data_IF_168451559007
#
_entry.id   IF_168451559007
#
_cell.length_a   1.000
_cell.length_b   1.000
_cell.length_c   1.000
_cell.angle_alpha   90.00
_cell.angle_beta   90.00
_cell.angle_gamma   90.00
#
_symmetry.space_group_name_H-M   'P 1'
#
loop_
_entity.id
_entity.type
_entity.pdbx_description
1 polymer ?
#
# COMPACT_ATOMS: atom_id res chain seq x y z
N UNK A 1 1.37 -6.72 7.46
CA UNK A 1 2.59 -6.39 6.76
C UNK A 1 3.69 -7.20 7.56
N UNK A 2 4.57 -6.91 8.61
CA UNK A 2 5.59 -7.07 9.31
C UNK A 2 5.91 -9.04 9.06
N UNK A 3 4.43 -9.68 9.55
CA UNK A 3 4.31 -11.11 9.32
C UNK A 3 4.95 -11.65 7.79
N UNK A 4 4.43 -10.92 6.96
CA UNK A 4 5.10 -11.55 5.64
C UNK A 4 6.10 -10.63 4.52
N UNK A 5 5.70 -9.40 5.27
CA UNK A 5 6.95 -8.50 4.42
C UNK A 5 7.77 -8.09 6.08
N UNK A 6 8.78 -8.88 6.38
CA UNK A 6 9.70 -8.35 7.66
C UNK A 6 10.67 -7.13 7.32
N UNK A 7 11.13 -6.34 7.67
CA UNK A 7 12.25 -4.97 7.64
C UNK A 7 12.90 -5.25 7.36
N UNK A 8 13.72 -6.11 8.19
CA UNK A 8 14.91 -6.51 7.86
C UNK A 8 15.43 -7.52 6.34
N UNK A 9 13.97 -7.76 5.44
CA UNK A 9 14.67 -8.59 4.19
C UNK A 9 14.38 -7.33 3.36
N UNK A 10 13.84 -6.31 3.82
CA UNK A 10 13.59 -5.16 2.79
C UNK A 10 15.02 -4.20 2.60
N UNK A 11 15.64 -4.55 3.61
CA UNK A 11 17.03 -3.50 3.36
C UNK A 11 18.12 -4.49 2.76
N UNK A 12 17.65 -5.37 2.54
CA UNK A 12 18.74 -5.96 1.13
C UNK A 12 18.35 -5.35 0.13
N UNK A 13 19.25 -5.78 -1.08
CA UNK A 13 19.27 -5.17 -2.26
C UNK A 13 18.22 -5.71 -3.14
N UNK A 14 17.40 -6.90 -3.08
CA UNK A 14 15.74 -7.05 -3.44
C UNK A 14 14.64 -6.36 -3.16
N UNK A 15 15.18 -5.74 -1.83
CA UNK A 15 14.51 -5.78 -0.76
C UNK A 15 12.81 -4.46 -1.55
N UNK A 16 13.22 -3.53 -2.31
CA UNK A 16 11.94 -2.63 -2.83
C UNK A 16 11.65 -3.53 -3.93
N UNK A 17 12.07 -4.45 -4.98
CA UNK A 17 11.62 -5.65 -6.06
C UNK A 17 10.48 -6.09 -5.09
N UNK A 18 10.55 -6.60 -3.77
CA UNK A 18 9.45 -7.81 -3.21
C UNK A 18 8.83 -6.62 -2.48
N UNK A 19 8.69 -5.88 -1.93
CA UNK A 19 7.99 -4.64 -1.46
C UNK A 19 7.14 -4.27 -2.60
N UNK A 20 7.42 -4.22 -3.61
CA UNK A 20 6.82 -3.79 -5.02
C UNK A 20 5.38 -4.65 -5.81
N UNK A 21 6.51 -5.79 -5.90
CA UNK A 21 5.96 -7.36 -6.71
C UNK A 21 4.70 -7.79 -4.98
N UNK A 22 4.55 -7.16 -3.88
CA UNK A 22 3.83 -7.98 -2.88
C UNK A 22 2.70 -6.57 -3.24
N UNK A 23 3.08 -5.47 -3.40
CA UNK A 23 2.00 -4.42 -2.93
C UNK A 23 1.38 -4.01 -4.49
N UNK A 24 1.92 -4.28 -5.88
CA UNK A 24 1.45 -4.29 -6.63
C UNK A 24 0.12 -5.78 -7.49
N UNK A 25 0.35 -6.58 -6.23
CA UNK A 25 -1.09 -7.57 -6.70
C UNK A 25 -2.11 -7.11 -5.82
N UNK A 26 -2.28 -6.03 -4.82
CA UNK A 26 -3.11 -5.77 -4.05
C UNK A 26 -3.61 -6.38 -2.95
N UNK A 27 -2.99 -6.93 -1.30
CA UNK A 27 -2.60 -7.52 -0.61
C UNK A 27 -3.68 -7.37 0.47
N UNK A 28 -4.66 -8.46 0.48
CA UNK A 28 -6.12 -8.50 1.48
C UNK A 28 -6.61 -9.43 2.03
N UNK A 29 -7.76 -9.44 2.07
CA UNK A 29 -8.50 -10.83 2.87
C UNK A 29 -8.15 -11.98 1.93
N UNK A 30 -8.61 -11.53 0.41
CA UNK A 30 -8.44 -12.55 -0.63
C UNK A 30 -7.39 -13.34 -0.89
N UNK A 31 -6.25 -12.37 -0.68
CA UNK A 31 -4.83 -13.04 -1.17
C UNK A 31 -3.90 -13.51 0.71
N UNK A 32 -5.20 -13.63 1.81
CA UNK A 32 -4.15 -13.99 2.95
C UNK A 32 -3.69 -15.75 2.69
N UNK A 33 -4.71 -16.66 2.02
CA UNK A 33 -4.14 -17.74 1.74
C UNK A 33 -3.09 -18.31 1.11
N UNK A 34 -2.93 -17.04 -0.33
CA UNK A 34 -2.15 -17.38 -0.70
C UNK A 34 -0.31 -16.67 -0.40
N UNK A 35 -0.77 -15.70 0.19
CA UNK A 35 0.55 -15.28 1.35
C UNK A 35 0.71 -16.84 2.66
N UNK A 36 -0.12 -17.14 3.02
CA UNK A 36 0.38 -18.13 3.89
C UNK A 36 0.48 -19.74 3.10
N UNK A 37 0.47 -20.02 2.00
CA UNK A 37 0.39 -20.81 1.06
C UNK A 37 2.20 -20.64 0.59
N UNK A 38 2.49 -19.54 0.20
CA UNK A 38 3.86 -19.41 -0.24
C UNK A 38 4.80 -18.81 0.66
N UNK A 39 4.71 -17.91 1.69
CA UNK A 39 5.44 -17.69 2.79
C UNK A 39 5.68 -18.94 3.30
N UNK A 40 6.88 -19.02 3.25
CA UNK A 40 8.16 -19.97 3.56
C UNK A 40 8.11 -19.34 5.08
N UNK A 41 8.77 -20.11 5.88
CA UNK A 41 9.31 -19.72 7.33
C UNK A 41 10.04 -18.31 7.69
N UNK A 42 10.17 -17.89 6.71
CA UNK A 42 10.58 -16.47 6.25
C UNK A 42 10.03 -15.15 5.22
N UNK A 43 8.64 -15.46 5.31
CA UNK A 43 7.59 -14.82 4.43
C UNK A 43 7.79 -14.52 3.36
N UNK A 44 6.71 -13.85 2.28
CA UNK A 44 6.76 -13.17 1.16
C UNK A 44 8.52 -12.78 0.41
N UNK A 45 9.38 -13.14 0.11
CA UNK A 45 10.28 -12.60 -0.13
C UNK A 45 11.08 -13.84 -1.01
N UNK A 46 11.84 -13.38 -2.15
CA UNK A 46 12.27 -13.93 -3.75
C UNK A 46 14.04 -13.15 -3.66
N UNK A 47 14.80 -14.34 -4.17
CA UNK A 47 16.05 -13.47 -4.67
C UNK A 47 16.71 -13.39 -5.77
N UNK A 48 15.76 -13.45 -6.85
CA UNK A 48 15.39 -13.15 -8.36
C UNK A 48 13.80 -13.00 -8.69
N UNK A 49 13.76 -12.34 -9.71
CA UNK A 49 12.49 -12.40 -10.87
C UNK A 49 12.13 -13.82 -10.83
N UNK A 50 13.04 -14.84 -10.83
CA UNK A 50 12.57 -16.09 -11.53
C UNK A 50 12.22 -16.68 -10.00
N UNK A 51 12.08 -16.64 -8.92
CA UNK A 51 12.09 -17.19 -7.56
C UNK A 51 10.53 -16.41 -7.46
N UNK A 52 10.20 -15.48 -7.80
CA UNK A 52 9.52 -14.27 -7.37
C UNK A 52 7.79 -15.12 -8.88
N UNK A 53 8.30 -15.41 -10.28
CA UNK A 53 7.73 -16.29 -10.84
C UNK A 53 6.93 -16.69 -10.41
N UNK A 54 7.81 -17.68 -9.82
CA UNK A 54 7.48 -19.54 -9.56
C UNK A 54 6.56 -19.81 -8.77
N UNK A 55 6.84 -18.24 -7.22
CA UNK A 55 5.60 -18.56 -6.26
C UNK A 55 4.43 -18.21 -6.72
N UNK A 56 4.25 -17.49 -7.63
CA UNK A 56 2.86 -17.08 -8.66
C UNK A 56 2.55 -18.57 -9.21
N UNK A 57 3.54 -18.69 -10.02
CA UNK A 57 2.66 -19.95 -11.21
C UNK A 57 2.60 -21.19 -10.11
N UNK A 58 2.92 -21.19 -9.21
CA UNK A 58 2.85 -22.56 -8.17
C UNK A 58 1.48 -22.78 -8.26
N UNK A 59 1.08 -21.59 -7.80
CA UNK A 59 -0.69 -21.03 -7.29
C UNK A 59 -1.73 -21.71 -8.45
N UNK A 60 -1.46 -20.69 -9.47
CA UNK A 60 -1.89 -20.45 -10.95
C UNK A 60 -2.26 -21.90 -11.64
N UNK A 61 -0.51 -22.55 -11.53
CA UNK A 61 -0.96 -24.12 -11.91
C UNK A 61 -1.67 -24.89 -11.07
N UNK A 62 -1.72 -24.86 -9.76
CA UNK A 62 -2.97 -25.43 -8.62
C UNK A 62 -4.14 -25.30 -9.14
N UNK A 63 -4.47 -23.66 -9.01
CA UNK A 63 -6.01 -23.24 -9.45
C UNK A 63 -6.07 -23.73 -11.04
N UNK A 64 -5.51 -23.94 -11.70
CA UNK A 64 -5.77 -23.84 -13.23
C UNK A 64 -6.20 -25.59 -13.22
N UNK A 65 -5.14 -26.20 -12.09
CA UNK A 65 -5.59 -28.07 -12.21
C UNK A 65 -7.21 -27.96 -11.56
N UNK A 66 -7.07 -27.43 -10.38
CA UNK A 66 -8.52 -27.37 -9.96
C UNK A 66 -9.76 -27.09 -10.84
N UNK A 67 -9.88 -26.37 -11.77
CA UNK A 67 -11.08 -25.56 -12.58
C UNK A 67 -10.84 -26.67 -13.51
N UNK A 68 -9.72 -27.74 -14.21
CA UNK A 68 -9.95 -28.75 -14.79
C UNK A 68 -10.95 -29.96 -14.34
N UNK A 69 -10.42 -29.74 -13.28
CA UNK A 69 -10.85 -31.33 -12.76
C UNK A 69 -12.31 -31.28 -12.08
N UNK A 70 -12.91 -29.60 -12.03
CA UNK A 70 -14.64 -29.35 -11.60
C UNK A 70 -14.73 -28.84 -12.43
N UNK A 71 -14.31 -29.32 -13.83
CA UNK A 71 -15.17 -28.80 -15.15
C UNK A 71 -15.08 -27.40 -15.57
N UNK A 72 -15.24 -26.14 -14.57
CA UNK A 72 -14.60 -25.23 -14.91
C UNK A 72 -13.76 -24.22 -15.83
N UNK A 73 -14.20 -23.47 -16.99
CA UNK A 73 -12.98 -23.03 -18.01
C UNK A 73 -12.26 -22.14 -17.01
N UNK A 74 -10.72 -22.17 -17.92
CA UNK A 74 -10.11 -21.84 -17.42
C UNK A 74 -10.06 -19.82 -17.40
N UNK A 75 -10.63 -19.28 -18.62
CA UNK A 75 -10.70 -18.13 -18.16
C UNK A 75 -11.37 -17.29 -17.24
N UNK A 76 -11.95 -17.71 -16.72
CA UNK A 76 -12.72 -17.58 -15.32
C UNK A 76 -12.13 -17.40 -14.14
N UNK A 77 -12.48 -16.51 -12.97
CA UNK A 77 -11.69 -16.64 -11.75
C UNK A 77 -12.74 -17.53 -11.12
N UNK A 78 -12.48 -18.53 -10.50
CA UNK A 78 -12.21 -19.71 -9.53
C UNK A 78 -12.98 -19.34 -8.02
N UNK A 79 -12.79 -17.72 -7.86
CA UNK A 79 -12.94 -17.09 -6.50
C UNK A 79 -14.53 -17.70 -5.95
N UNK A 80 -13.97 -18.15 -4.60
CA UNK A 80 -15.37 -18.99 -3.92
C UNK A 80 -15.30 -20.40 -4.82
N UNK A 81 -14.77 -21.37 -5.35
CA UNK A 81 -14.53 -22.93 -5.73
C UNK A 81 -13.44 -23.11 -4.47
N UNK A 82 -14.45 -23.97 -3.46
CA UNK A 82 -13.49 -24.90 -2.81
C UNK A 82 -12.26 -25.23 -2.90
N UNK A 83 -10.95 -24.60 -2.49
CA UNK A 83 -9.64 -24.93 -2.81
C UNK A 83 -8.73 -24.07 -3.41
N UNK A 84 -9.78 -23.21 -4.41
CA UNK A 84 -9.22 -22.04 -4.96
C UNK A 84 -8.62 -21.30 -4.30
N UNK A 85 -7.60 -20.67 -4.69
CA UNK A 85 -6.41 -19.57 -3.91
C UNK A 85 -6.49 -18.60 -4.82
N UNK A 86 -7.63 -17.14 -4.37
CA UNK A 86 -6.94 -16.31 -4.71
C UNK A 86 -5.39 -15.36 -4.40
N UNK A 87 -4.84 -14.89 -5.17
CA UNK A 87 -3.38 -14.30 -5.29
C UNK A 87 -2.89 -13.34 -5.24
N UNK A 88 -4.46 -12.42 -6.14
CA UNK A 88 -3.81 -10.87 -6.27
C UNK A 88 -5.76 -10.43 -5.91
N UNK A 89 -5.68 -9.28 -5.10
CA UNK A 89 -7.07 -8.41 -4.92
C UNK A 89 -7.07 -6.96 -5.61
N UNK A 90 -7.61 -6.46 -6.64
CA UNK A 90 -7.61 -5.62 -7.24
C UNK A 90 -8.63 -4.61 -6.96
N UNK A 91 -9.14 -5.15 -5.89
CA UNK A 91 -10.31 -4.19 -4.87
C UNK A 91 -9.79 -3.85 -3.15
N UNK A 92 -8.21 -4.01 -3.06
CA UNK A 92 -7.96 -4.06 -1.63
C UNK A 92 -8.27 -2.29 -1.28
N UNK A 93 -8.23 -1.50 -2.04
CA UNK A 93 -8.79 -0.19 -2.05
C UNK A 93 -10.03 0.65 -1.56
N UNK A 94 -10.97 -0.39 -2.23
CA UNK A 94 -12.47 0.15 -2.64
C UNK A 94 -12.51 0.34 -3.92
N UNK A 95 -11.64 0.45 -4.42
CA UNK A 95 -11.85 1.01 -5.98
C UNK A 95 -11.22 -0.21 -6.79
N UNK A 96 -11.64 -0.70 -7.90
CA UNK A 96 -10.73 -1.53 -8.76
C UNK A 96 -10.13 -0.82 -9.37
N UNK A 97 -8.65 -1.20 -9.45
CA UNK A 97 -7.75 -1.58 -9.62
C UNK A 97 -6.87 -2.16 -10.64
N UNK A 98 -7.24 -2.24 -11.44
CA UNK A 98 -6.44 -3.52 -13.05
C UNK A 98 -4.88 -3.24 -12.62
N UNK A 99 -4.39 -2.30 -12.88
CA UNK A 99 -2.90 -2.10 -12.34
C UNK A 99 -2.33 -2.91 -10.96
N UNK A 100 -3.25 -3.40 -10.04
CA UNK A 100 -3.21 -4.33 -9.16
C UNK A 100 -3.74 -5.70 -9.46
N UNK A 101 -3.85 -6.02 -10.39
CA UNK A 101 -3.66 -7.55 -11.03
C UNK A 101 -1.94 -7.93 -10.99
N UNK A 102 -2.17 -9.29 -10.40
CA UNK A 102 -0.53 -9.66 -10.89
C UNK A 102 -0.82 -10.04 -12.33
N UNK A 103 -2.02 -10.26 -13.43
CA UNK A 103 -1.83 -10.38 -14.87
C UNK A 103 -2.64 -8.91 -15.32
N UNK A 104 -2.23 -7.89 -15.32
CA UNK A 104 -3.09 -6.85 -15.40
C UNK A 104 -3.72 -7.22 -17.06
N UNK A 105 -4.77 -6.27 -17.45
CA UNK A 105 -4.85 -5.66 -19.00
C UNK A 105 -3.78 -4.88 -19.71
N UNK A 106 -3.51 -4.72 -20.68
CA UNK A 106 -3.24 -3.43 -21.45
C UNK A 106 -4.38 -3.14 -22.29
N UNK A 107 -3.39 -1.62 -22.32
CA UNK A 107 -4.71 -1.09 -24.10
C UNK A 107 -4.36 -2.06 -24.94
N UNK A 108 -6.06 -1.96 -25.41
CA UNK A 108 -6.05 -3.74 -26.51
C UNK A 108 -6.76 -4.77 -25.82
N UNK A 109 -6.42 -5.05 -24.58
CA UNK A 109 -7.29 -6.08 -24.21
C UNK A 109 -6.05 -7.59 -24.32
N UNK A 110 -4.94 -7.41 -24.41
CA UNK A 110 -3.72 -8.22 -23.67
C UNK A 110 -3.47 -8.09 -22.70
N UNK A 111 -3.66 -9.41 -21.91
CA UNK A 111 -3.27 -9.61 -20.51
C UNK A 111 -1.28 -9.79 -20.31
N UNK A 112 -0.55 -9.18 -19.30
CA UNK A 112 0.67 -9.10 -18.92
C UNK A 112 0.50 -10.80 -18.36
N UNK A 113 1.37 -11.15 -18.58
CA UNK A 113 2.15 -12.41 -17.34
C UNK A 113 2.38 -12.15 -15.98
N UNK A 114 2.80 -12.48 -15.35
CA UNK A 114 3.42 -12.63 -14.08
C UNK A 114 5.17 -11.69 -14.06
N UNK A 115 5.43 -12.41 -15.02
CA UNK A 115 6.83 -12.22 -15.61
C UNK A 115 6.92 -10.37 -15.75
N UNK A 116 6.04 -10.62 -16.66
CA UNK A 116 5.96 -8.75 -17.42
C UNK A 116 5.72 -7.75 -17.02
N UNK A 117 4.94 -8.32 -15.73
CA UNK A 117 3.94 -7.63 -14.79
C UNK A 117 5.42 -6.58 -13.63
N UNK A 118 6.19 -7.72 -13.50
CA UNK A 118 7.03 -7.56 -12.36
C UNK A 118 8.75 -7.13 -12.84
N UNK A 119 8.95 -7.97 -13.75
CA UNK A 119 10.13 -7.41 -14.58
C UNK A 119 10.82 -6.08 -14.34
N UNK A 120 9.86 -5.02 -14.33
CA UNK A 120 10.69 -3.17 -14.33
C UNK A 120 11.09 -3.70 -13.16
N UNK A 121 9.95 -3.82 -12.08
CA UNK A 121 10.48 -3.74 -10.57
C UNK A 121 11.68 -4.53 -10.31
N UNK A 122 12.16 -5.85 -10.90
CA UNK A 122 13.48 -6.40 -11.03
C UNK A 122 14.96 -5.90 -11.73
N UNK A 123 14.43 -4.80 -12.31
CA UNK A 123 15.28 -4.26 -13.08
C UNK A 123 16.53 -3.85 -11.86
N UNK A 124 18.16 -3.83 -12.85
CA UNK A 124 19.39 -3.42 -11.93
C UNK A 124 19.43 -2.65 -11.50
N UNK A 125 18.97 -1.30 -12.11
CA UNK A 125 18.79 0.51 -12.02
C UNK A 125 17.50 0.64 -10.78
N UNK A 126 16.73 -0.44 -10.39
CA UNK A 126 15.82 -0.16 -9.34
C UNK A 126 16.64 -0.95 -8.39
N UNK A 127 17.12 -1.91 -8.38
CA UNK A 127 17.91 -2.65 -7.30
C UNK A 127 19.43 -1.67 -6.37
N UNK A 128 19.80 -1.00 -7.76
CA UNK A 128 20.99 -0.12 -7.34
C UNK A 128 20.67 1.13 -6.47
N UNK A 129 19.36 1.99 -7.15
CA UNK A 129 18.36 2.94 -6.85
C UNK A 129 18.44 2.61 -4.97
N UNK A 130 17.88 1.46 -5.04
CA UNK A 130 17.40 0.79 -3.66
C UNK A 130 18.43 0.67 -2.54
N UNK A 131 19.33 0.33 -3.34
CA UNK A 131 21.10 -0.03 -2.62
C UNK A 131 21.05 1.70 -1.58
N UNK A 132 22.12 2.52 -2.66
CA UNK A 132 21.63 3.44 -2.83
C UNK A 132 20.68 4.62 -1.36
N UNK A 133 19.99 4.41 -1.53
CA UNK A 133 18.82 4.69 -1.02
C UNK A 133 18.66 4.12 0.80
N UNK A 134 19.47 2.66 0.64
CA UNK A 134 19.44 2.30 2.18
C UNK A 134 21.09 2.95 2.66
N UNK A 135 21.78 3.31 1.62
CA UNK A 135 23.21 3.56 2.29
C UNK A 135 23.89 2.88 3.06
N UNK A 136 24.00 2.85 4.36
CA UNK A 136 24.77 2.49 5.59
C UNK A 136 23.33 1.15 6.56
N UNK A 137 22.09 1.70 6.02
CA UNK A 137 21.15 0.57 6.41
C UNK A 137 21.05 -0.85 5.72
N UNK A 138 21.88 -0.81 4.98
CA UNK A 138 21.86 -2.37 3.81
C UNK A 138 22.20 -2.98 5.06
N UNK A 139 21.32 -4.47 4.47
CA UNK A 139 21.66 -5.72 5.59
C UNK A 139 21.85 -5.49 6.79
N UNK A 140 20.60 -4.32 7.49
CA UNK A 140 20.57 -4.07 8.88
C UNK A 140 19.41 -4.60 9.28
N UNK A 141 19.36 -4.62 10.20
CA UNK A 141 17.37 -4.77 11.09
C UNK A 141 17.56 -3.32 11.30
N UNK A 142 15.92 -2.95 10.49
CA UNK A 142 15.78 -1.46 10.48
C UNK A 142 15.17 -1.38 12.04
N UNK A 143 14.51 -2.23 13.08
CA UNK A 143 13.81 -2.50 14.46
C UNK A 143 15.06 -2.04 15.39
N UNK A 144 16.46 -2.36 15.09
CA UNK A 144 17.73 -2.27 15.95
C UNK A 144 18.44 -0.92 15.44
N UNK A 145 17.94 -0.57 13.96
CA UNK A 145 18.93 0.57 13.86
C UNK A 145 19.30 1.95 14.31
N UNK A 146 20.30 2.57 14.79
CA UNK A 146 20.74 3.71 15.28
C UNK A 146 21.05 4.72 14.62
N UNK A 147 21.60 4.40 12.98
CA UNK A 147 21.84 5.55 12.16
C UNK A 147 20.62 6.14 11.80
N UNK A 148 21.19 7.53 10.93
CA UNK A 148 20.11 8.41 10.46
C UNK A 148 18.87 7.55 9.50
N UNK A 149 17.69 7.89 9.31
CA UNK A 149 16.92 7.49 8.08
C UNK A 149 16.83 8.39 7.55
N UNK A 150 16.29 7.98 6.23
CA UNK A 150 15.53 8.91 5.00
C UNK A 150 14.31 9.32 5.40
N UNK A 151 13.68 10.44 5.04
CA UNK A 151 12.81 11.07 4.85
C UNK A 151 11.70 10.00 4.52
N UNK A 152 10.45 10.23 4.61
CA UNK A 152 9.09 9.16 4.21
C UNK A 152 8.94 10.06 2.48
N UNK A 153 9.16 11.31 2.65
CA UNK A 153 8.67 12.21 1.66
C UNK A 153 10.20 11.77 0.14
N UNK A 154 11.50 11.23 1.01
CA UNK A 154 12.94 10.91 0.37
C UNK A 154 12.04 9.65 -0.51
N UNK A 155 11.37 8.41 -0.17
CA UNK A 155 10.72 7.02 -0.58
C UNK A 155 9.88 7.68 -1.34
N UNK A 156 9.16 8.24 -1.27
CA UNK A 156 7.53 8.84 -2.15
C UNK A 156 8.21 9.43 -3.32
N UNK A 157 9.36 10.29 -3.22
CA UNK A 157 10.12 10.84 -4.62
C UNK A 157 10.82 9.36 -4.97
N UNK A 158 11.60 8.84 -4.53
CA UNK A 158 12.20 7.74 -4.86
C UNK A 158 11.43 6.64 -6.27
N UNK A 159 10.21 6.36 -5.51
CA UNK A 159 9.05 5.36 -5.98
C UNK A 159 8.12 5.82 -7.48
N UNK A 160 8.35 7.38 -6.87
CA UNK A 160 7.37 7.79 -8.07
C UNK A 160 8.61 8.49 -9.27
N UNK A 161 9.71 8.29 -8.92
CA UNK A 161 10.60 8.40 -10.17
C UNK A 161 10.76 6.92 -10.97
N UNK A 162 10.54 5.95 -10.91
CA UNK A 162 10.41 5.05 -11.40
C UNK A 162 9.51 4.67 -12.47
N UNK A 163 8.64 5.91 -12.12
CA UNK A 163 6.98 6.15 -13.56
C UNK A 163 6.46 4.51 -13.45
N UNK A 164 6.39 3.98 -12.53
CA UNK A 164 5.49 2.74 -12.68
C UNK A 164 4.02 2.24 -12.95
N UNK A 165 3.67 2.28 -14.17
CA UNK A 165 2.46 2.29 -13.92
C UNK A 165 1.29 1.43 -12.62
N UNK A 166 0.29 2.51 -12.43
CA UNK A 166 -0.36 2.18 -11.11
C UNK A 166 0.42 2.58 -9.57
N UNK A 167 1.72 2.74 -9.93
CA UNK A 167 2.76 2.99 -8.60
C UNK A 167 3.20 4.62 -8.48
N UNK A 168 3.15 5.44 -9.88
CA UNK A 168 3.77 6.43 -10.09
C UNK A 168 3.39 7.91 -9.13
N UNK A 169 1.98 7.26 -8.87
CA UNK A 169 1.15 8.61 -8.25
C UNK A 169 -0.24 8.25 -7.15
N UNK A 170 -0.68 9.06 -6.44
CA UNK A 170 -1.79 8.72 -5.77
C UNK A 170 -1.53 7.78 -4.84
N UNK A 171 -2.82 6.69 -4.50
CA UNK A 171 -2.91 5.78 -3.39
C UNK A 171 -2.10 4.97 -3.08
N UNK A 172 -1.59 3.90 -4.14
CA UNK A 172 -0.66 3.51 -4.26
C UNK A 172 0.81 3.69 -3.99
N UNK A 173 1.05 4.69 -4.07
CA UNK A 173 2.36 5.29 -3.68
C UNK A 173 2.59 5.92 -2.52
N UNK A 174 0.87 6.05 -1.65
CA UNK A 174 1.10 6.75 -0.63
C UNK A 174 1.40 5.36 0.25
N UNK A 175 0.38 4.68 -0.25
CA UNK A 175 0.49 3.41 1.04
C UNK A 175 1.98 2.06 0.50
N UNK A 176 2.67 2.33 -0.45
CA UNK A 176 3.72 1.34 -0.41
C UNK A 176 5.03 2.29 0.03
N UNK A 177 5.09 3.71 0.26
CA UNK A 177 5.74 4.82 1.72
C UNK A 177 5.67 4.57 2.69
N UNK A 178 3.78 4.33 3.34
CA UNK A 178 3.61 3.85 4.55
C UNK A 178 4.21 2.85 4.87
N UNK A 179 4.04 1.86 3.84
CA UNK A 179 4.52 0.60 4.27
C UNK A 179 6.09 0.68 4.77
N UNK A 180 6.95 1.19 3.73
CA UNK A 180 8.30 1.36 4.34
C UNK A 180 8.44 2.10 5.71
N UNK A 181 7.75 3.17 5.92
CA UNK A 181 7.98 3.77 7.48
C UNK A 181 6.78 3.00 8.37
N UNK A 182 6.34 2.25 8.24
CA UNK A 182 5.86 1.15 9.33
C UNK A 182 6.60 0.10 9.54
N UNK A 183 7.72 -0.32 8.65
CA UNK A 183 8.86 -1.04 8.65
C UNK A 183 10.02 -0.29 9.16
N UNK A 184 9.75 0.89 9.56
CA UNK A 184 11.03 1.79 9.89
C UNK A 184 11.70 1.84 9.31
N UNK A 185 12.20 1.68 7.63
CA UNK A 185 13.26 1.64 6.99
C UNK A 185 13.22 3.43 6.94
N UNK A 186 12.52 4.22 6.58
CA UNK A 186 12.29 5.44 7.13
C UNK A 186 11.65 6.40 8.41
N UNK A 187 11.51 7.78 8.19
CA UNK A 187 10.71 8.26 9.31
C UNK A 187 9.76 8.09 9.14
N UNK A 188 8.44 8.47 9.78
CA UNK A 188 7.16 8.69 9.22
C UNK A 188 6.93 9.70 9.65
N UNK A 189 5.99 10.36 8.37
CA UNK A 189 5.69 11.77 7.67
C UNK A 189 5.10 12.28 8.96
N UNK A 190 5.65 14.00 8.87
CA UNK A 190 5.21 14.81 9.91
C UNK A 190 4.01 15.10 9.36
N UNK A 191 2.91 15.40 10.21
CA UNK A 191 1.39 16.12 10.05
C UNK A 191 0.95 16.90 9.28
N UNK A 192 2.69 17.92 8.80
CA UNK A 192 1.94 18.75 7.50
C UNK A 192 2.70 18.18 6.54
N UNK A 193 3.29 17.47 6.33
CA UNK A 193 3.47 16.88 4.84
C UNK A 193 2.42 15.95 4.22
N UNK A 194 1.96 14.99 5.67
CA UNK A 194 0.73 13.84 5.44
C UNK A 194 -0.70 14.74 4.71
N UNK A 195 -0.41 16.20 5.42
CA UNK A 195 -1.97 16.76 5.32
C UNK A 195 -1.69 17.86 3.77
N UNK A 196 -0.39 18.19 3.65
CA UNK A 196 0.02 18.70 1.74
C UNK A 196 -0.18 17.61 1.12
N UNK A 197 -0.09 16.33 1.06
CA UNK A 197 -0.34 15.45 -0.04
C UNK A 197 -1.64 15.01 0.16
N UNK A 198 -2.65 14.93 1.45
CA UNK A 198 -4.29 15.05 1.45
C UNK A 198 -4.55 16.64 0.34
N UNK A 199 -4.15 17.18 0.84
CA UNK A 199 -4.71 18.72 -0.12
C UNK A 199 -4.11 18.68 -1.44
N UNK A 200 -3.92 17.82 -1.63
CA UNK A 200 -2.89 17.52 -3.40
C UNK A 200 -4.00 16.29 -3.89
N UNK A 201 -4.86 15.33 -3.07
CA UNK A 201 -5.58 14.63 -3.60
C UNK A 201 -6.98 14.58 -2.78
N UNK A 202 -7.29 15.64 -3.42
CA UNK A 202 -9.12 15.93 -2.54
C UNK A 202 -10.35 14.97 -2.75
N UNK A 203 -10.36 14.07 -3.78
CA UNK A 203 -11.09 13.47 -4.35
C UNK A 203 -10.67 11.71 -3.47
N UNK A 204 -10.03 11.59 -2.82
CA UNK A 204 -9.50 10.48 -1.55
C UNK A 204 -10.07 10.67 -0.34
N UNK A 205 -10.49 9.49 0.29
CA UNK A 205 -11.14 9.54 1.37
C UNK A 205 -10.98 10.40 3.03
N UNK A 206 -9.51 10.94 3.06
CA UNK A 206 -9.54 11.15 3.92
C UNK A 206 -9.26 12.94 3.88
N UNK A 207 -9.35 13.83 2.98
CA UNK A 207 -10.43 14.94 2.61
C UNK A 207 -11.53 14.75 2.98
N UNK A 208 -12.37 13.59 2.03
CA UNK A 208 -13.85 14.17 2.55
C UNK A 208 -14.12 13.61 4.11
N UNK A 209 -13.38 12.27 5.10
CA UNK A 209 -13.14 12.40 6.46
C UNK A 209 -13.12 13.96 6.88
N UNK A 210 -12.60 14.83 6.92
CA UNK A 210 -12.73 16.01 7.32
C UNK A 210 -13.86 16.37 6.79
N UNK A 211 -14.12 16.83 6.14
CA UNK A 211 -15.56 17.75 5.28
C UNK A 211 -16.13 16.96 5.80
N UNK A 212 -16.40 15.48 6.65
CA UNK A 212 -17.57 15.23 7.12
C UNK A 212 -17.22 15.42 8.56
N UNK A 213 -16.57 15.77 9.42
CA UNK A 213 -16.15 16.23 10.54
C UNK A 213 -16.52 17.56 10.72
N UNK A 214 -17.00 18.76 9.45
CA UNK A 214 -17.11 19.64 9.92
C UNK A 214 -16.31 20.54 9.80
N UNK A 215 -14.88 20.47 9.63
CA UNK A 215 -13.65 21.46 8.91
C UNK A 215 -13.73 22.42 7.90
N UNK A 216 -15.00 22.83 7.40
CA UNK A 216 -14.97 23.36 6.41
C UNK A 216 -14.37 23.50 4.96
N UNK A 217 -13.81 22.75 4.51
CA UNK A 217 -12.80 22.38 3.79
C UNK A 217 -13.19 23.19 2.31
N UNK A 218 -14.83 23.37 2.05
CA UNK A 218 -14.87 23.62 0.68
C UNK A 218 -14.86 24.95 0.39
N UNK A 219 -13.86 25.66 -0.54
CA UNK A 219 -14.14 26.80 -0.92
C UNK A 219 -15.50 27.65 -1.46
N UNK A 220 -15.86 28.85 -0.11
CA UNK A 220 -16.89 29.19 -0.69
C UNK A 220 -17.45 29.86 -1.79
N UNK A 221 -16.49 29.91 -2.88
CA UNK A 221 -16.61 30.96 -3.93
C UNK A 221 -16.08 30.36 -5.10
N UNK A 222 -16.00 30.07 -6.30
CA UNK A 222 -15.32 29.50 -7.52
C UNK A 222 -14.24 30.57 -7.75
N UNK A 223 -13.19 30.16 -7.56
CA UNK A 223 -11.77 31.12 -7.63
C UNK A 223 -10.83 32.01 -6.39
N UNK A 224 -11.19 31.43 -5.31
CA UNK A 224 -10.22 31.48 -4.19
C UNK A 224 -9.34 30.48 -3.85
N UNK A 225 -8.13 30.76 -4.19
CA UNK A 225 -6.94 29.29 -4.81
C UNK A 225 -6.43 28.62 -3.71
N UNK A 226 -5.99 27.71 -3.62
CA UNK A 226 -5.77 26.53 -3.74
C UNK A 226 -4.64 26.63 -2.19
N UNK A 227 -4.26 27.90 -2.31
CA UNK A 227 -3.10 27.80 -0.89
C UNK A 227 -3.66 27.88 0.68
N UNK A 228 -4.88 28.68 0.66
CA UNK A 228 -5.82 28.69 1.68
C UNK A 228 -6.79 27.29 2.29
N UNK A 229 -6.93 26.20 0.67
CA UNK A 229 -6.95 25.38 1.31
C UNK A 229 -5.90 24.21 1.93
N UNK A 230 -5.03 24.18 1.72
CA UNK A 230 -3.63 23.57 2.17
C UNK A 230 -3.47 23.55 4.05
N UNK A 231 -3.37 25.33 3.97
CA UNK A 231 -3.47 25.42 5.76
C UNK A 231 -4.86 25.07 6.20
N UNK A 232 -6.07 24.65 5.70
CA UNK A 232 -6.93 24.49 6.34
C UNK A 232 -7.09 23.36 6.67
N UNK A 233 -6.74 22.32 5.78
CA UNK A 233 -6.29 20.79 5.57
C UNK A 233 -5.58 20.40 6.57
N UNK A 234 -4.24 21.82 6.62
CA UNK A 234 -3.07 21.44 8.14
C UNK A 234 -3.55 21.63 9.22
N UNK A 235 -4.55 22.49 9.58
CA UNK A 235 -5.11 22.74 11.02
C UNK A 235 -6.29 21.74 11.20
N UNK A 236 -6.97 21.33 10.60
CA UNK A 236 -7.88 19.95 10.39
C UNK A 236 -7.40 18.78 10.65
N UNK A 237 -6.33 18.54 10.13
CA UNK A 237 -5.90 17.20 10.20
C UNK A 237 -4.71 17.22 11.58
N UNK A 238 -3.72 18.08 11.83
CA UNK A 238 -2.89 18.54 13.26
C UNK A 238 -4.42 18.46 14.42
N UNK A 239 -5.52 18.88 14.50
CA UNK A 239 -6.89 18.95 15.63
C UNK A 239 -6.98 17.61 15.40
N UNK A 240 -7.15 16.80 14.30
CA UNK A 240 -7.43 15.39 14.92
C UNK A 240 -6.41 14.92 15.26
N UNK A 241 -5.31 14.92 15.05
CA UNK A 241 -4.12 14.30 15.09
C UNK A 241 -3.84 14.83 16.83
N UNK A 242 -3.79 15.69 17.51
CA UNK A 242 -3.96 16.48 18.94
C UNK A 242 -4.95 16.12 19.80
N UNK A 243 -6.19 15.78 18.82
CA UNK A 243 -7.15 15.86 20.03
C UNK A 243 -7.08 14.04 20.30
N UNK A 244 -6.78 13.29 19.02
CA UNK A 244 -6.37 12.03 19.39
C UNK A 244 -5.36 11.23 20.68
N UNK A 245 -3.89 12.33 20.46
CA UNK A 245 -2.88 12.01 21.50
C UNK A 245 -3.14 12.97 22.83
N UNK A 246 -4.06 13.55 22.90
CA UNK A 246 -4.38 14.13 24.24
C UNK A 246 -5.62 13.40 24.79
N UNK A 247 -6.13 12.66 24.08
CA UNK A 247 -7.55 11.83 24.90
C UNK A 247 -7.31 10.23 24.87
N UNK A 248 -6.24 9.48 23.83
CA UNK A 248 -5.78 8.16 23.62
C UNK A 248 -5.23 8.09 24.81
N UNK A 249 -5.48 6.86 25.43
CA UNK A 249 -4.90 6.12 27.04
C UNK A 249 -3.20 5.98 26.15
N UNK A 250 -2.52 6.01 27.14
CA UNK A 250 -0.72 5.14 26.37
C UNK A 250 -1.18 3.85 26.10
N UNK A 251 -1.41 3.02 26.77
CA UNK A 251 -2.57 1.56 26.42
C UNK A 251 -2.56 1.52 24.90
N UNK A 252 -4.58 2.39 25.08
CA UNK A 252 -4.43 2.74 23.54
C UNK A 252 -3.89 2.87 22.63
N UNK A 253 -2.95 3.91 22.60
CA UNK A 253 -2.24 4.55 21.36
C UNK A 253 -1.07 3.07 21.05
N UNK A 254 -0.85 2.74 22.05
CA UNK A 254 0.01 1.32 21.73
C UNK A 254 -0.34 0.57 20.92
N UNK A 255 -1.82 -0.20 21.50
CA UNK A 255 -2.69 -1.19 21.17
C UNK A 255 -3.47 -0.77 19.35
N UNK A 256 -3.37 0.80 19.43
CA UNK A 256 -3.74 1.10 17.66
C UNK A 256 -2.57 1.53 16.75
N UNK A 257 -1.21 1.56 17.39
CA UNK A 257 -0.05 1.81 16.59
C UNK A 257 -0.17 3.54 16.22
N UNK A 258 -0.92 4.34 17.07
CA UNK A 258 -1.05 5.32 17.07
C UNK A 258 -0.26 6.38 16.33
N UNK A 259 -0.06 6.82 15.27
CA UNK A 259 0.82 8.28 14.45
C UNK A 259 0.04 8.54 13.76
N UNK A 260 0.91 9.33 12.18
CA UNK A 260 0.61 10.19 11.73
C UNK A 260 -0.72 9.30 10.57
N UNK A 261 0.00 8.07 10.26
CA UNK A 261 -0.27 7.06 9.00
C UNK A 261 -1.72 6.83 9.65
N UNK A 262 -2.12 6.93 11.14
CA UNK A 262 -3.15 6.09 11.64
C UNK A 262 -4.08 7.03 11.44
N UNK A 263 -4.06 8.72 11.84
CA UNK A 263 -4.98 9.44 11.44
C UNK A 263 -5.38 9.44 10.17
N UNK A 264 -5.09 9.38 9.62
CA UNK A 264 -4.89 9.77 7.74
C UNK A 264 -6.28 8.61 7.39
N UNK A 265 -5.22 6.94 8.12
CA UNK A 265 -6.17 6.00 7.91
C UNK A 265 -7.67 6.00 8.42
N UNK A 266 -7.72 6.90 9.68
CA UNK A 266 -8.77 6.58 10.50
C UNK A 266 -9.88 7.59 9.58
N UNK A 267 -9.45 8.86 9.04
CA UNK A 267 -9.76 9.71 8.45
C UNK A 267 -10.59 9.01 7.01
N UNK A 268 -9.71 8.55 6.67
CA UNK A 268 -10.79 7.56 5.68
C UNK A 268 -11.69 6.55 5.50
N UNK A 269 -12.08 6.28 7.09
CA UNK A 269 -13.12 5.08 7.01
C UNK A 269 -14.06 5.91 7.64
N UNK A 270 -14.36 7.40 7.85
CA UNK A 270 -15.15 8.40 8.35
C UNK A 270 -16.41 7.99 7.29
N UNK A 271 -16.08 8.41 6.23
CA UNK A 271 -17.11 8.27 4.98
C UNK A 271 -17.80 7.13 5.10
N UNK A 272 -16.76 5.77 5.04
CA UNK A 272 -17.66 5.02 4.92
C UNK A 272 -18.30 4.17 6.70
N UNK A 273 -17.79 4.58 7.41
CA UNK A 273 -19.45 5.03 8.84
C UNK A 273 -19.92 5.30 8.97
N UNK A 274 -20.15 6.80 8.44
CA UNK A 274 -21.40 7.67 8.38
C UNK A 274 -21.99 7.35 7.07
N UNK A 275 -21.92 6.76 5.92
CA UNK A 275 -22.68 5.67 5.02
C UNK A 275 -23.18 4.66 5.90
N UNK A 276 -22.55 3.59 6.46
CA UNK A 276 -23.23 2.54 7.05
C UNK A 276 -24.26 3.15 8.38
N UNK A 277 -23.99 4.29 9.34
CA UNK A 277 -24.82 4.52 10.37
C UNK A 277 -25.96 4.86 9.48
N UNK A 278 -25.90 5.66 8.44
CA UNK A 278 -27.14 6.39 7.99
C UNK A 278 -28.14 5.10 7.56
N UNK A 279 -27.67 4.56 6.95
CA UNK A 279 -28.12 2.58 7.05
C UNK A 279 -28.91 2.11 7.31
N UNK A 280 -28.56 2.55 8.95
CA UNK A 280 -29.23 1.37 10.03
C UNK A 280 -28.02 0.15 9.63
N UNK A 281 -26.66 -0.03 9.68
CA UNK A 281 -25.89 -1.23 8.88
C UNK A 281 -25.22 -1.66 10.20
N UNK A 282 -25.30 -0.57 11.29
CA UNK A 282 -24.44 -0.52 12.56
C UNK A 282 -25.25 -1.14 13.68
#
# INVERSE_FOLDING_TARGET
>A
LQKHIPGHKLTTREGLSNLLSWMGTGQGFRTKDFLESIARPSGFFASSLDEMEEMFQTVINKNAKLLIDKGFPLDKSGSGIEGYIDYDDMRVWGTANNFLSATPTLRGGQKQTVREKFEPYWAVEVQDAWVEFLGDMLDQDPSTWTGPKKGWDEIMMLIASFHFPGLGGGLTLLHCANAVALLKLVTLPDPEALAAWIASNQDLGAYRGLEILGFGLTPKKAGQKVEMEVEKIQVGFKSVFAHLDQYLSPEDKALLGFNVLFVEHLLCKITRWDSRMKQGKI
#
